data_IF_077490301792
#
_entry.id   IF_077490301792
#
_cell.length_a   1.000
_cell.length_b   1.000
_cell.length_c   1.000
_cell.angle_alpha   90.00
_cell.angle_beta   90.00
_cell.angle_gamma   90.00
#
_symmetry.space_group_name_H-M   'P 1'
#
loop_
_entity.id
_entity.type
_entity.pdbx_description
1 polymer ?
#
# COMPACT_ATOMS: atom_id res chain seq x y z
N UNK A 1 -9.85 -2.89 -31.13
CA UNK A 1 -11.10 -2.78 -30.58
C UNK A 1 -11.16 -1.36 -30.74
N UNK A 2 -10.58 -0.38 -30.03
CA UNK A 2 -11.09 0.93 -30.29
C UNK A 2 -10.93 1.51 -31.64
N UNK A 3 -10.26 0.76 -32.68
CA UNK A 3 -9.74 1.30 -34.04
C UNK A 3 -11.34 0.57 -34.93
N UNK A 4 -12.14 -0.19 -33.88
CA UNK A 4 -13.39 -0.19 -35.03
C UNK A 4 -14.62 -0.25 -34.13
N UNK A 5 -14.53 0.37 -33.49
CA UNK A 5 -15.50 0.62 -32.45
C UNK A 5 -15.73 2.01 -31.94
N UNK A 6 -14.95 2.91 -31.88
CA UNK A 6 -14.17 3.66 -31.75
C UNK A 6 -13.50 4.37 -30.18
N UNK A 7 -13.78 5.83 -29.58
CA UNK A 7 -12.92 5.62 -28.24
C UNK A 7 -13.92 5.57 -27.56
N UNK A 8 -15.42 5.32 -27.22
CA UNK A 8 -16.01 4.72 -26.18
C UNK A 8 -16.58 3.11 -26.52
N UNK A 9 -16.28 2.07 -25.91
CA UNK A 9 -16.69 0.75 -26.83
C UNK A 9 -16.95 0.04 -25.35
N UNK A 10 -18.01 -0.78 -25.46
CA UNK A 10 -17.93 -1.88 -24.24
C UNK A 10 -18.25 -3.17 -24.82
N UNK A 11 -17.37 -3.87 -23.60
CA UNK A 11 -17.09 -5.79 -23.39
C UNK A 11 -18.30 -6.24 -21.96
N UNK A 12 -18.59 -7.43 -22.53
CA UNK A 12 -19.24 -8.00 -21.57
C UNK A 12 -18.21 -8.92 -21.33
N UNK A 13 -17.94 -8.96 -20.38
CA UNK A 13 -16.87 -10.30 -19.95
C UNK A 13 -17.69 -11.07 -18.21
N UNK A 14 -18.02 -12.02 -18.68
CA UNK A 14 -18.40 -13.02 -17.90
C UNK A 14 -20.61 -12.11 -18.26
N UNK A 15 -20.87 -11.80 -16.82
CA UNK A 15 -22.15 -11.33 -16.26
C UNK A 15 -21.90 -9.98 -16.22
N UNK A 16 -20.97 -9.34 -16.89
CA UNK A 16 -20.80 -7.78 -16.42
C UNK A 16 -20.33 -7.21 -17.30
N UNK A 17 -20.95 -5.80 -17.08
CA UNK A 17 -20.47 -5.19 -18.70
C UNK A 17 -19.46 -3.86 -18.42
N UNK A 18 -18.22 -3.48 -19.15
CA UNK A 18 -17.76 -3.26 -19.02
C UNK A 18 -17.67 -2.08 -20.18
N UNK A 19 -17.33 -0.79 -19.62
CA UNK A 19 -17.40 0.13 -20.58
C UNK A 19 -15.85 0.55 -20.69
N UNK A 20 -15.18 0.78 -22.40
CA UNK A 20 -13.72 1.30 -22.30
C UNK A 20 -13.81 2.64 -22.32
N UNK A 21 -13.05 3.41 -22.50
CA UNK A 21 -12.67 4.81 -22.76
C UNK A 21 -11.51 4.68 -23.18
N UNK A 22 -10.96 4.98 -24.40
CA UNK A 22 -9.67 5.06 -25.48
C UNK A 22 -9.47 6.35 -25.78
N UNK A 23 -9.63 7.52 -25.15
CA UNK A 23 -8.97 9.05 -25.31
C UNK A 23 -8.84 9.73 -24.21
N UNK A 24 -7.98 10.38 -24.26
CA UNK A 24 -7.43 11.59 -23.49
C UNK A 24 -8.83 12.73 -22.99
N UNK A 25 -9.03 13.14 -23.94
CA UNK A 25 -10.21 13.76 -23.88
C UNK A 25 -11.29 13.28 -22.76
N UNK A 26 -12.05 12.04 -23.57
CA UNK A 26 -12.91 11.53 -22.74
C UNK A 26 -12.45 10.91 -21.51
N UNK A 27 -11.16 10.67 -21.21
CA UNK A 27 -11.01 9.88 -19.72
C UNK A 27 -10.66 11.46 -19.09
N UNK A 28 -10.38 12.73 -19.46
CA UNK A 28 -10.53 13.98 -18.34
C UNK A 28 -11.57 13.93 -17.98
N UNK A 29 -13.02 13.69 -18.94
CA UNK A 29 -14.49 14.12 -18.62
C UNK A 29 -14.82 13.35 -17.73
N UNK A 30 -14.39 11.74 -17.49
CA UNK A 30 -14.46 10.46 -16.54
C UNK A 30 -13.86 11.09 -15.33
N UNK A 31 -12.64 11.36 -15.13
CA UNK A 31 -11.90 11.27 -13.99
C UNK A 31 -11.68 12.61 -13.73
N UNK A 32 -12.35 13.85 -14.16
CA UNK A 32 -12.29 15.08 -13.72
C UNK A 32 -13.66 15.82 -13.56
N UNK A 33 -14.21 16.07 -14.94
CA UNK A 33 -15.85 16.51 -14.93
C UNK A 33 -16.67 16.22 -14.18
N UNK A 34 -16.72 14.48 -14.37
CA UNK A 34 -17.70 13.77 -13.85
C UNK A 34 -16.97 12.96 -12.93
N UNK A 35 -16.05 13.32 -12.05
CA UNK A 35 -15.31 11.87 -11.06
C UNK A 35 -16.06 11.96 -10.14
N UNK A 36 -17.05 12.58 -9.49
CA UNK A 36 -18.06 12.30 -8.76
C UNK A 36 -19.07 11.26 -9.27
N UNK A 37 -19.63 10.92 -10.30
CA UNK A 37 -20.19 10.02 -11.07
C UNK A 37 -19.60 8.77 -10.75
N UNK A 38 -18.24 8.73 -11.25
CA UNK A 38 -17.65 7.69 -11.47
C UNK A 38 -16.78 7.29 -10.23
N UNK A 39 -16.32 7.79 -9.45
CA UNK A 39 -15.51 7.52 -8.14
C UNK A 39 -15.69 6.27 -7.28
N UNK A 40 -16.79 5.55 -7.84
CA UNK A 40 -17.14 4.29 -7.18
C UNK A 40 -16.37 3.12 -8.06
N UNK A 41 -15.50 2.67 -6.89
CA UNK A 41 -14.82 1.17 -7.57
C UNK A 41 -15.53 0.20 -7.02
N UNK A 42 -15.12 -0.98 -8.29
CA UNK A 42 -16.31 -2.49 -7.87
C UNK A 42 -14.61 -3.41 -7.82
N UNK A 43 -14.39 -3.50 -6.43
CA UNK A 43 -13.10 -4.31 -6.45
C UNK A 43 -13.53 -6.03 -6.92
N UNK A 44 -12.28 -6.50 -7.34
CA UNK A 44 -12.15 -8.12 -7.28
C UNK A 44 -12.32 -8.69 -5.98
N UNK A 45 -12.46 -10.07 -6.14
CA UNK A 45 -12.77 -10.64 -5.06
C UNK A 45 -11.35 -11.15 -3.97
N UNK A 46 -10.14 -10.42 -4.88
CA UNK A 46 -9.33 -11.07 -4.04
C UNK A 46 -8.21 -9.33 -3.53
N UNK A 47 -9.11 -7.98 -3.95
CA UNK A 47 -9.05 -7.05 -3.67
C UNK A 47 -9.82 -6.82 -2.54
N UNK A 48 -11.11 -7.47 -2.25
CA UNK A 48 -11.78 -7.60 -1.24
C UNK A 48 -10.94 -8.36 0.17
N UNK A 49 -10.30 -9.68 -0.53
CA UNK A 49 -9.80 -10.13 0.07
C UNK A 49 -8.27 -9.89 1.24
N UNK A 50 -7.85 -8.65 0.38
CA UNK A 50 -6.54 -7.97 0.96
C UNK A 50 -6.96 -6.48 1.85
N UNK A 51 -7.76 -5.71 1.16
CA UNK A 51 -8.65 -4.80 1.52
C UNK A 51 -9.60 -4.77 2.75
N UNK A 52 -9.37 -5.38 3.61
CA UNK A 52 -10.50 -5.86 4.58
C UNK A 52 -11.69 -5.44 4.23
N UNK A 53 -12.15 -5.79 3.32
CA UNK A 53 -13.70 -5.59 2.58
C UNK A 53 -14.17 -4.50 2.07
N UNK A 54 -12.87 -4.14 1.36
CA UNK A 54 -12.85 -2.26 0.82
C UNK A 54 -12.27 -1.25 1.54
N UNK A 55 -11.74 -1.32 2.79
CA UNK A 55 -11.28 -0.75 3.84
C UNK A 55 -10.01 -0.12 3.57
N UNK A 56 -9.33 0.33 2.32
CA UNK A 56 -8.31 1.15 1.81
C UNK A 56 -8.48 1.74 0.76
N UNK A 57 -7.10 3.00 1.13
CA UNK A 57 -7.54 4.23 0.15
C UNK A 57 -7.72 3.55 -1.41
N UNK A 58 -7.28 2.34 -2.02
CA UNK A 58 -7.50 2.71 -3.36
C UNK A 58 -8.99 1.37 -3.58
N UNK A 59 -9.38 0.71 -3.06
CA UNK A 59 -11.09 -0.07 -3.31
C UNK A 59 -11.87 0.59 -2.25
N UNK A 60 -12.25 1.85 -1.56
CA UNK A 60 -12.96 2.75 -0.94
C UNK A 60 -13.85 2.73 -1.16
N UNK A 61 -15.21 3.05 -0.52
CA UNK A 61 -16.32 4.25 -1.23
C UNK A 61 -15.62 5.47 -1.21
N UNK A 62 -16.56 6.29 -1.97
CA UNK A 62 -16.47 7.48 -1.94
C UNK A 62 -16.25 8.36 -0.69
N UNK A 63 -17.05 8.11 0.39
CA UNK A 63 -16.70 8.95 1.93
C UNK A 63 -15.76 8.84 2.62
N UNK A 64 -15.37 7.17 2.72
CA UNK A 64 -14.52 6.71 3.04
C UNK A 64 -12.93 7.10 2.42
N UNK A 65 -12.97 7.07 1.19
CA UNK A 65 -11.50 7.82 0.24
C UNK A 65 -11.78 8.78 0.52
N UNK A 66 -12.07 9.80 0.26
CA UNK A 66 -11.96 11.11 0.55
C UNK A 66 -11.56 11.94 1.90
N UNK A 67 -11.65 10.71 3.21
CA UNK A 67 -11.61 11.00 4.22
C UNK A 67 -10.03 10.30 4.58
N UNK A 68 -10.01 9.34 4.08
CA UNK A 68 -8.29 8.64 3.93
C UNK A 68 -7.28 9.56 3.04
N UNK A 69 -7.55 10.14 1.56
CA UNK A 69 -6.82 11.11 1.34
C UNK A 69 -7.12 11.93 1.85
N UNK A 70 -7.66 12.73 2.53
CA UNK A 70 -7.52 14.14 3.36
C UNK A 70 -6.13 13.62 4.81
N UNK A 71 -6.47 12.26 5.29
CA UNK A 71 -5.28 12.07 6.34
C UNK A 71 -4.22 11.90 5.64
N UNK A 72 -3.70 11.04 4.26
CA UNK A 72 -2.72 10.49 3.54
C UNK A 72 -1.76 12.33 3.23
N UNK A 73 -3.07 12.97 2.44
CA UNK A 73 -2.52 14.24 2.01
C UNK A 73 -1.61 15.08 3.55
N UNK A 74 -2.40 15.20 4.73
CA UNK A 74 -1.85 16.02 5.71
C UNK A 74 -0.97 15.45 6.67
N UNK A 75 -0.73 14.20 6.78
CA UNK A 75 0.27 13.32 7.61
C UNK A 75 0.99 12.24 7.25
N UNK A 76 0.94 12.03 5.65
CA UNK A 76 1.93 11.65 5.25
C UNK A 76 2.89 11.98 3.66
N UNK A 77 2.10 12.86 2.95
CA UNK A 77 2.42 13.66 2.00
C UNK A 77 2.49 14.88 1.99
N UNK A 78 2.57 15.51 3.13
CA UNK A 78 2.88 16.44 3.51
C UNK A 78 4.08 16.79 3.61
N UNK A 79 4.89 18.22 2.70
CA UNK A 79 6.11 18.41 2.49
C UNK A 79 6.92 18.31 4.21
N UNK A 80 6.58 18.86 4.95
CA UNK A 80 6.93 18.52 6.37
C UNK A 80 7.64 17.14 6.57
N UNK A 81 6.43 16.17 6.55
CA UNK A 81 6.33 14.90 7.14
C UNK A 81 7.22 14.48 6.07
N UNK A 82 7.30 14.11 4.69
CA UNK A 82 8.22 14.09 3.60
C UNK A 82 9.34 14.30 3.77
N UNK A 83 9.95 15.56 4.89
CA UNK A 83 11.12 16.14 5.11
C UNK A 83 11.67 15.07 5.65
N UNK A 84 11.09 14.91 7.11
CA UNK A 84 11.39 14.36 7.80
C UNK A 84 12.20 12.81 7.57
N UNK A 85 10.62 12.12 6.94
CA UNK A 85 11.46 11.08 6.00
C UNK A 85 12.32 11.27 4.87
N UNK A 86 13.11 12.56 4.81
CA UNK A 86 14.62 12.10 3.49
C UNK A 86 15.31 11.54 3.75
N UNK A 87 15.95 11.34 5.52
CA UNK A 87 16.81 10.27 5.34
C UNK A 87 16.95 8.93 4.79
N UNK A 88 16.00 8.42 5.05
CA UNK A 88 15.20 6.98 5.13
C UNK A 88 15.61 7.03 2.96
N UNK A 89 15.14 7.97 2.53
CA UNK A 89 15.31 8.23 0.44
C UNK A 89 16.48 8.00 0.38
N UNK A 90 17.47 8.93 1.60
CA UNK A 90 19.30 9.24 1.27
C UNK A 90 19.78 8.09 1.62
N UNK A 91 19.00 7.24 2.50
CA UNK A 91 20.11 5.81 2.96
C UNK A 91 20.08 4.89 2.26
N UNK A 92 18.65 4.40 1.55
CA UNK A 92 18.28 3.25 0.76
C UNK A 92 19.23 3.41 -1.05
N UNK A 93 18.69 5.15 -1.38
CA UNK A 93 19.61 5.15 -2.28
C UNK A 93 20.87 5.15 -2.45
N UNK A 94 21.94 5.96 -1.49
CA UNK A 94 23.25 5.73 -1.24
C UNK A 94 23.82 4.03 -1.17
N UNK A 95 22.72 3.08 -0.45
CA UNK A 95 23.17 2.06 -0.27
C UNK A 95 22.70 1.09 -1.78
N UNK A 96 21.53 1.33 -2.99
CA UNK A 96 21.52 0.83 -4.26
C UNK A 96 22.68 1.34 -5.01
N UNK A 97 23.15 2.62 -4.90
CA UNK A 97 24.48 3.75 -5.37
C UNK A 97 25.66 2.13 -5.39
N UNK A 98 26.23 2.09 -4.20
CA UNK A 98 27.24 1.54 -3.57
C UNK A 98 26.87 0.11 -4.41
N UNK A 99 25.78 -0.64 -3.83
CA UNK A 99 25.81 -2.39 -5.02
C UNK A 99 26.10 -2.29 -6.23
N UNK A 100 25.58 -1.22 -6.94
CA UNK A 100 25.52 -1.32 -8.63
C UNK A 100 27.25 -0.92 -8.52
N UNK A 101 27.81 0.16 -7.91
CA UNK A 101 29.04 0.63 -7.92
C UNK A 101 29.91 -0.62 -8.09
N UNK A 102 29.88 -1.54 -6.82
CA UNK A 102 30.62 -2.77 -6.47
C UNK A 102 30.54 -4.09 -7.50
N UNK A 103 29.46 -4.08 -8.86
CA UNK A 103 29.12 -4.70 -9.49
C UNK A 103 29.61 -4.31 -10.77
N UNK A 104 30.50 -2.89 -10.72
CA UNK A 104 31.24 -2.68 -12.38
C UNK A 104 32.05 -3.73 -13.26
N UNK A 105 31.33 -3.81 -14.40
CA UNK A 105 31.96 -4.66 -14.81
C UNK A 105 31.24 -5.94 -15.14
N UNK A 106 30.42 -6.25 -14.34
CA UNK A 106 29.47 -7.35 -14.23
C UNK A 106 27.56 -7.39 -14.74
N UNK A 107 27.04 -8.31 -15.56
CA UNK A 107 25.58 -7.87 -16.03
C UNK A 107 24.87 -7.79 -14.56
N UNK A 108 24.10 -6.75 -14.42
CA UNK A 108 22.99 -6.59 -13.87
C UNK A 108 21.50 -6.52 -13.95
N UNK A 109 20.36 -6.82 -12.86
CA UNK A 109 19.18 -6.79 -13.24
C UNK A 109 18.88 -5.60 -12.59
N UNK A 110 18.77 -4.28 -13.53
CA UNK A 110 18.16 -2.94 -13.18
C UNK A 110 16.73 -3.13 -12.65
N UNK A 111 16.29 -3.88 -12.99
CA UNK A 111 14.55 -4.06 -12.48
C UNK A 111 14.63 -4.13 -11.05
N UNK A 112 15.00 -5.72 -11.00
CA UNK A 112 15.30 -5.86 -9.57
C UNK A 112 15.69 -4.82 -8.59
N UNK A 113 17.12 -4.09 -9.03
CA UNK A 113 17.87 -3.40 -8.16
C UNK A 113 16.96 -2.20 -7.64
N UNK A 114 16.20 -1.63 -8.74
CA UNK A 114 15.06 -0.35 -8.62
C UNK A 114 14.17 -0.91 -7.35
N UNK A 115 13.27 -1.96 -7.86
CA UNK A 115 12.13 -2.23 -7.52
C UNK A 115 12.54 -2.59 -6.07
N UNK A 116 13.56 -3.46 -5.38
CA UNK A 116 13.97 -3.67 -4.09
C UNK A 116 14.70 -2.38 -3.45
N UNK A 117 14.75 -1.21 -3.80
CA UNK A 117 15.43 0.06 -3.28
C UNK A 117 14.20 0.78 -3.41
N UNK A 118 12.79 0.76 -4.07
CA UNK A 118 11.92 1.47 -3.80
C UNK A 118 11.16 0.50 -2.76
N UNK A 119 10.79 -0.45 -2.52
CA UNK A 119 10.65 -1.05 -1.49
C UNK A 119 10.99 -1.41 -0.53
N UNK A 120 12.50 -1.07 -0.13
CA UNK A 120 13.34 -0.54 1.34
C UNK A 120 12.55 0.80 1.36
N UNK A 121 13.08 2.31 0.43
CA UNK A 121 12.70 3.38 0.40
C UNK A 121 10.83 3.16 1.20
N UNK A 122 9.89 2.82 0.57
CA UNK A 122 8.93 2.96 1.27
C UNK A 122 8.21 2.17 2.90
N UNK A 123 9.01 1.12 2.80
CA UNK A 123 9.12 0.23 4.21
C UNK A 123 9.72 1.12 5.31
N UNK A 124 10.79 1.36 4.97
CA UNK A 124 11.66 2.41 5.96
C UNK A 124 10.56 3.64 6.18
N UNK A 125 9.76 4.45 5.06
CA UNK A 125 9.39 5.67 5.56
C UNK A 125 8.15 5.49 6.35
N UNK A 126 7.55 3.79 6.29
CA UNK A 126 6.16 3.76 7.02
C UNK A 126 7.04 3.10 7.80
N UNK A 127 7.56 2.44 8.28
CA UNK A 127 8.23 1.68 9.68
C UNK A 127 9.30 2.06 10.47
N UNK A 128 10.34 2.65 9.71
CA UNK A 128 11.85 2.85 9.94
C UNK A 128 12.87 1.51 10.44
N UNK A 129 12.49 0.89 9.88
CA UNK A 129 13.31 -0.78 11.01
C UNK A 129 14.90 -0.43 10.27
N UNK A 130 15.47 0.02 8.95
CA UNK A 130 16.92 0.07 9.05
C UNK A 130 17.99 0.38 10.16
N UNK A 131 17.71 0.52 11.31
CA UNK A 131 18.79 1.47 12.31
C UNK A 131 18.96 0.84 13.65
N UNK A 132 17.97 0.13 14.23
CA UNK A 132 18.41 -0.51 15.10
C UNK A 132 19.05 -1.77 15.31
N UNK A 133 19.30 -2.67 15.80
CA UNK A 133 19.77 -3.83 15.67
C UNK A 133 18.70 -4.85 16.45
N UNK A 134 17.30 -4.10 16.03
CA UNK A 134 16.10 -4.68 16.32
C UNK A 134 15.45 -5.60 15.18
N UNK A 135 16.23 -5.83 14.26
CA UNK A 135 16.11 -6.41 12.45
C UNK A 135 16.14 -8.00 13.72
N UNK A 136 17.17 -8.25 14.47
CA UNK A 136 16.81 -9.60 15.10
C UNK A 136 16.17 -10.05 15.61
N UNK A 137 14.94 -9.24 15.93
CA UNK A 137 13.64 -9.99 16.91
C UNK A 137 12.03 -9.39 16.16
N UNK A 138 12.38 -9.20 15.24
CA UNK A 138 10.68 -8.83 14.00
C UNK A 138 10.87 -10.39 14.07
N UNK A 139 9.26 -10.52 13.56
CA UNK A 139 8.97 -12.13 13.19
C UNK A 139 9.07 -12.52 12.00
N UNK A 140 9.63 -11.72 10.94
CA UNK A 140 10.02 -11.49 9.47
C UNK A 140 10.87 -11.01 9.10
N UNK A 141 11.23 -11.69 7.62
CA UNK A 141 12.51 -11.43 7.38
C UNK A 141 12.39 -10.60 6.31
N UNK A 142 13.27 -9.66 5.64
CA UNK A 142 13.14 -8.98 4.75
C UNK A 142 12.84 -9.52 3.23
N UNK A 143 12.88 -10.22 3.08
CA UNK A 143 13.03 -11.70 1.84
C UNK A 143 11.25 -12.19 2.15
N UNK A 144 11.19 -12.74 3.16
CA UNK A 144 9.73 -13.04 3.74
C UNK A 144 8.64 -11.74 3.20
N UNK A 145 8.64 -10.48 3.67
CA UNK A 145 7.89 -9.38 3.51
C UNK A 145 7.82 -9.51 1.97
N UNK A 146 8.90 -9.33 1.31
CA UNK A 146 8.74 -8.83 -0.41
C UNK A 146 8.12 -10.21 -1.06
N UNK A 147 8.51 -11.57 -0.86
CA UNK A 147 7.47 -13.01 -1.50
C UNK A 147 5.91 -12.36 -1.21
N UNK A 148 5.60 -12.19 0.19
CA UNK A 148 4.36 -11.92 0.60
C UNK A 148 3.89 -10.54 -0.53
N UNK A 149 4.39 -9.63 -0.96
CA UNK A 149 4.17 -8.00 -1.81
C UNK A 149 4.20 -8.75 -3.02
N UNK A 150 5.08 -9.32 -3.60
CA UNK A 150 5.04 -9.87 -4.70
C UNK A 150 4.17 -10.97 -5.42
N UNK A 151 3.53 -11.83 -4.65
CA UNK A 151 2.51 -12.98 -3.91
C UNK A 151 1.05 -12.29 -4.04
N UNK A 152 1.08 -11.02 -3.69
CA UNK A 152 -0.40 -10.03 -3.68
C UNK A 152 -0.01 -9.20 -4.90
N UNK A 153 0.70 -8.71 -5.65
CA UNK A 153 0.91 -7.98 -6.61
C UNK A 153 0.37 -9.49 -8.01
N UNK A 154 0.91 -9.94 -7.71
CA UNK A 154 0.54 -11.59 -8.56
C UNK A 154 -1.39 -11.34 -8.54
N UNK A 155 -1.32 -12.22 -7.66
CA UNK A 155 -2.54 -12.29 -7.42
C UNK A 155 -3.96 -10.71 -7.26
N UNK A 156 -3.59 -9.94 -7.50
CA UNK A 156 -4.33 -8.95 -7.86
C UNK A 156 -4.24 -9.10 -9.66
N UNK A 157 -2.95 -8.72 -10.05
CA UNK A 157 -3.10 -8.94 -11.77
C UNK A 157 -3.31 -9.86 -12.47
N UNK A 158 -3.87 -11.07 -11.65
CA UNK A 158 -4.08 -12.93 -12.24
C UNK A 158 -5.69 -12.50 -12.35
N UNK A 159 -6.58 -13.06 -13.62
CA UNK A 159 -7.62 -12.83 -13.65
C UNK A 159 -8.33 -14.20 -13.30
N UNK A 160 -9.54 -13.91 -12.32
CA UNK A 160 -10.25 -14.63 -11.80
C UNK A 160 -11.82 -14.61 -12.20
N UNK A 161 -12.14 -15.98 -12.65
CA UNK A 161 -13.82 -15.94 -13.03
C UNK A 161 -14.60 -15.77 -12.22
N UNK A 162 -14.66 -16.01 -10.70
CA UNK A 162 -15.22 -15.59 -9.70
C UNK A 162 -15.29 -14.02 -9.87
N UNK A 163 -14.59 -13.26 -10.55
CA UNK A 163 -14.75 -11.22 -10.86
C UNK A 163 -15.87 -11.76 -12.03
N UNK A 164 -16.03 -12.13 -13.03
CA UNK A 164 -16.93 -11.79 -14.21
C UNK A 164 -18.03 -13.00 -13.82
N UNK A 165 -17.68 -14.36 -13.05
CA UNK A 165 -19.47 -15.07 -12.98
C UNK A 165 -19.82 -14.81 -11.60
N UNK A 166 -20.78 -13.91 -10.70
CA UNK A 166 -21.08 -14.00 -9.53
C UNK A 166 -21.48 -14.95 -8.85
N UNK A 167 -22.05 -16.15 -9.44
CA UNK A 167 -22.58 -17.29 -8.96
C UNK A 167 -21.74 -18.12 -8.72
N UNK A 168 -20.37 -18.19 -9.48
CA UNK A 168 -18.99 -19.11 -8.99
C UNK A 168 -18.34 -18.53 -7.68
N UNK A 169 -18.80 -17.20 -7.41
CA UNK A 169 -17.63 -16.40 -6.53
C UNK A 169 -17.55 -16.93 -5.30
N UNK A 170 -19.17 -17.65 -4.66
CA UNK A 170 -18.43 -18.28 -3.32
C UNK A 170 -17.80 -19.64 -3.36
N UNK A 171 -17.52 -20.27 -4.54
CA UNK A 171 -17.17 -21.31 -4.66
C UNK A 171 -15.43 -21.72 -5.03
N UNK A 172 -14.95 -20.21 -4.97
CA UNK A 172 -13.75 -19.89 -4.92
C UNK A 172 -12.77 -20.74 -5.76
N UNK A 173 -13.56 -21.01 -7.45
CA UNK A 173 -13.14 -22.09 -7.83
C UNK A 173 -11.55 -22.12 -8.39
N UNK A 174 -10.53 -20.97 -8.79
CA UNK A 174 -9.18 -21.10 -8.52
C UNK A 174 -8.63 -20.90 -7.42
N UNK A 175 -8.64 -20.86 -6.03
CA UNK A 175 -8.33 -20.62 -4.58
C UNK A 175 -7.78 -19.56 -4.82
N UNK A 176 -7.93 -18.05 -5.44
CA UNK A 176 -7.51 -17.16 -5.16
C UNK A 176 -7.95 -16.32 -4.47
N UNK A 177 -9.14 -16.32 -3.95
CA UNK A 177 -9.44 -15.77 -2.72
C UNK A 177 -8.81 -16.11 -1.43
N UNK A 178 -8.93 -17.73 -1.00
CA UNK A 178 -7.98 -17.97 -0.46
C UNK A 178 -6.86 -17.81 -0.35
N UNK A 179 -6.15 -17.86 -1.26
CA UNK A 179 -4.76 -17.61 -1.59
C UNK A 179 -4.12 -15.72 -0.68
N UNK A 180 -5.15 -15.25 -1.39
CA UNK A 180 -5.06 -13.86 -0.95
C UNK A 180 -5.13 -13.67 0.57
N UNK A 181 -5.98 -14.33 0.80
CA UNK A 181 -6.57 -14.26 2.44
C UNK A 181 -5.43 -14.72 3.38
N UNK A 182 -4.64 -15.35 2.88
CA UNK A 182 -3.17 -16.30 3.25
C UNK A 182 -2.49 -15.00 3.63
N UNK A 183 -2.10 -14.47 2.10
CA UNK A 183 -1.06 -13.35 2.01
C UNK A 183 -1.30 -11.98 3.20
N UNK A 184 -2.85 -11.84 3.34
CA UNK A 184 -3.51 -10.90 4.40
C UNK A 184 -3.43 -11.11 5.77
N UNK A 185 -3.15 -12.29 6.29
CA UNK A 185 -3.03 -13.39 7.61
C UNK A 185 -1.34 -12.83 8.05
N UNK A 186 -0.53 -12.85 6.44
CA UNK A 186 0.53 -13.07 6.80
C UNK A 186 0.96 -11.71 7.22
N UNK A 187 0.57 -10.24 6.32
CA UNK A 187 1.07 -9.47 6.56
C UNK A 187 0.23 -8.69 8.03
N UNK A 188 -0.66 -9.46 8.41
CA UNK A 188 -1.80 -8.57 9.55
C UNK A 188 -0.39 -8.98 10.61
N UNK A 189 0.10 -10.60 10.52
CA UNK A 189 1.13 -10.34 12.01
C UNK A 189 2.40 -9.90 11.46
N UNK A 190 2.93 -9.18 10.59
CA UNK A 190 4.22 -8.63 10.77
C UNK A 190 3.48 -7.31 10.70
N UNK A 191 2.21 -6.67 10.51
CA UNK A 191 2.41 -5.15 10.75
C UNK A 191 1.80 -5.01 13.00
N UNK A 192 1.08 -6.25 13.38
CA UNK A 192 0.86 -6.44 14.17
C UNK A 192 2.56 -6.41 14.90
N UNK A 193 3.24 -7.20 14.74
CA UNK A 193 4.84 -7.04 15.52
C UNK A 193 5.03 -5.78 15.35
N UNK A 194 5.24 -4.95 14.09
CA UNK A 194 5.65 -3.76 13.62
C UNK A 194 4.76 -3.01 14.95
N UNK A 195 3.48 -2.58 14.92
CA UNK A 195 2.52 -1.93 15.49
C UNK A 195 2.64 -1.99 17.07
N UNK A 196 2.49 -3.31 17.34
CA UNK A 196 2.93 -3.71 18.89
C UNK A 196 4.29 -2.91 19.52
N UNK A 197 5.24 -3.43 19.04
CA UNK A 197 6.59 -2.55 19.27
C UNK A 197 6.85 -1.34 19.03
N UNK A 198 5.93 0.05 18.58
CA UNK A 198 6.27 0.73 18.46
C UNK A 198 5.70 1.55 19.59
N UNK A 199 4.25 0.56 19.98
CA UNK A 199 3.68 1.19 20.92
C UNK A 199 4.27 1.26 22.37
N UNK A 200 4.88 0.19 22.67
CA UNK A 200 5.72 -0.60 23.41
C UNK A 200 7.04 0.54 23.93
N UNK A 201 7.70 0.87 22.26
CA UNK A 201 8.68 1.96 22.32
C UNK A 201 8.41 3.15 22.86
N UNK A 202 7.22 3.79 22.08
CA UNK A 202 6.66 5.12 22.91
C UNK A 202 6.20 4.87 24.30
N UNK A 203 5.67 4.35 25.20
CA UNK A 203 5.33 4.01 26.30
C UNK A 203 6.56 4.15 26.95
N UNK A 204 7.69 3.57 26.76
CA UNK A 204 9.10 3.59 27.58
C UNK A 204 10.07 5.15 27.72
N UNK A 205 9.80 5.51 26.52
CA UNK A 205 9.62 6.97 25.99
C UNK A 205 9.52 8.07 26.99
N UNK A 206 8.02 7.94 27.22
CA UNK A 206 7.13 8.53 28.21
C UNK A 206 7.76 8.58 29.71
N UNK A 207 8.19 7.52 30.46
CA UNK A 207 9.22 6.95 31.61
C UNK A 207 10.58 7.39 31.79
N UNK A 208 11.37 7.70 30.72
CA UNK A 208 12.45 8.44 31.00
C UNK A 208 13.00 9.62 29.56
N UNK A 209 13.12 10.64 30.17
CA UNK A 209 12.77 11.38 28.94
C UNK A 209 14.86 11.73 28.32
N UNK A 210 15.31 11.50 27.47
CA UNK A 210 15.92 11.27 26.36
C UNK A 210 15.38 11.58 25.19
N UNK A 211 15.71 12.74 24.75
CA UNK A 211 14.97 13.28 23.38
C UNK A 211 16.05 12.22 22.47
N UNK A 212 15.97 11.36 22.25
CA UNK A 212 16.84 11.15 21.05
C UNK A 212 16.12 11.75 19.74
N UNK A 213 16.62 12.71 19.30
CA UNK A 213 16.55 13.03 17.92
C UNK A 213 14.85 12.13 17.33
N UNK A 214 14.11 12.54 17.41
CA UNK A 214 12.98 11.64 17.00
C UNK A 214 13.01 10.79 15.64
N UNK A 215 13.01 9.30 15.51
CA UNK A 215 12.88 9.33 14.55
C UNK A 215 11.54 8.48 13.92
N UNK A 216 11.06 10.12 13.52
CA UNK A 216 9.82 10.10 12.85
C UNK A 216 9.37 9.60 11.57
N UNK A 217 8.94 8.53 11.79
CA UNK A 217 8.69 7.46 10.51
C UNK A 217 7.02 7.68 10.42
N UNK A 218 6.33 7.30 9.38
CA UNK A 218 5.00 7.57 9.39
C UNK A 218 3.85 6.81 10.69
N UNK A 219 4.40 5.62 10.82
CA UNK A 219 3.51 4.81 11.98
C UNK A 219 3.72 5.37 13.27
N UNK A 220 5.30 6.43 13.74
CA UNK A 220 4.95 7.25 14.76
C UNK A 220 4.12 8.28 14.82
N UNK A 221 3.94 8.79 13.23
CA UNK A 221 3.37 10.20 13.15
C UNK A 221 1.64 9.42 13.30
N UNK A 222 1.69 8.54 12.69
CA UNK A 222 -0.14 7.81 12.93
C UNK A 222 -0.45 7.57 14.45
N UNK A 223 0.69 7.36 14.87
CA UNK A 223 0.55 6.99 16.42
C UNK A 223 0.61 8.03 17.96
N UNK A 224 1.36 9.15 17.14
CA UNK A 224 1.85 10.00 18.29
C UNK A 224 -0.26 10.97 17.71
N UNK A 225 -0.46 11.01 19.78
CA UNK A 225 -2.04 11.53 20.20
C UNK A 225 -1.77 13.10 19.89
N UNK A 226 -0.61 13.82 19.37
CA UNK A 226 -0.70 15.41 19.50
C UNK A 226 -0.22 15.36 18.05
N UNK A 227 -0.42 15.01 16.65
CA UNK A 227 -1.25 15.01 16.05
C UNK A 227 -1.73 14.48 15.21
N UNK A 228 -3.20 14.12 16.61
CA UNK A 228 -4.12 14.19 16.25
C UNK A 228 -5.57 14.90 16.81
N UNK A 229 -4.89 16.28 17.16
CA UNK A 229 -5.77 17.31 17.97
C UNK A 229 -6.96 17.60 17.28
N UNK A 230 -6.75 17.43 15.99
CA UNK A 230 -7.97 18.29 15.33
C UNK A 230 -8.55 17.38 14.34
N UNK A 231 -8.31 15.75 15.04
CA UNK A 231 -9.10 14.47 14.24
C UNK A 231 -10.18 14.04 14.81
N UNK A 232 -11.43 14.42 14.72
CA UNK A 232 -12.64 13.49 14.88
C UNK A 232 -12.39 11.93 14.68
N UNK A 233 -11.38 11.51 14.19
CA UNK A 233 -10.87 9.86 13.62
C UNK A 233 -9.73 9.45 14.75
N UNK A 234 -10.25 8.56 15.71
CA UNK A 234 -9.12 7.56 15.80
C UNK A 234 -9.24 6.98 15.15
N UNK A 235 -8.07 6.63 14.73
CA UNK A 235 -7.88 5.43 13.76
C UNK A 235 -7.97 3.86 14.11
N UNK A 236 -8.57 2.97 14.19
CA UNK A 236 -8.43 1.75 14.43
C UNK A 236 -7.30 0.61 14.28
N UNK A 237 -7.06 -0.33 14.51
CA UNK A 237 -5.83 -0.88 14.25
C UNK A 237 -5.60 -1.09 12.74
N UNK A 238 -7.03 -1.75 12.49
CA UNK A 238 -7.19 -2.17 11.13
C UNK A 238 -6.87 -1.41 9.75
N UNK A 239 -7.65 0.18 10.09
CA UNK A 239 -7.29 0.83 9.43
C UNK A 239 -5.78 1.80 9.39
N UNK A 240 -4.96 1.43 10.14
CA UNK A 240 -3.94 1.95 10.24
C UNK A 240 -3.03 0.43 9.29
N UNK A 241 -3.37 -0.41 9.45
CA UNK A 241 -2.73 -1.90 8.82
C UNK A 241 -3.19 -1.38 7.51
N UNK A 242 -4.85 -0.72 6.73
CA UNK A 242 -5.21 -0.29 5.49
C UNK A 242 -4.37 0.20 5.25
N UNK A 243 -3.69 1.38 5.75
CA UNK A 243 -2.86 2.63 4.99
C UNK A 243 -1.50 2.04 5.00
N UNK A 244 -0.97 1.00 5.69
CA UNK A 244 0.32 0.09 5.38
C UNK A 244 0.73 -0.39 4.36
N UNK A 245 -1.05 -1.13 3.68
CA UNK A 245 -0.84 -2.56 2.83
C UNK A 245 -0.87 -1.88 1.50
N UNK A 246 -1.17 -0.73 1.06
CA UNK A 246 -1.15 -0.24 -0.47
C UNK A 246 -1.06 1.24 -0.80
N UNK A 247 0.28 2.37 -0.67
CA UNK A 247 0.67 3.58 -0.97
C UNK A 247 1.01 3.36 -1.93
N UNK A 248 0.83 2.88 -3.72
CA UNK A 248 1.18 3.49 -4.85
C UNK A 248 0.52 4.29 -5.25
N UNK A 249 0.90 5.53 -5.55
CA UNK A 249 0.24 5.90 -6.63
C UNK A 249 1.62 7.38 -6.64
#
# INVERSE_FOLDING_TARGET
MANIYGPIFSLRLGSKLHVEVNSVDLAKVVVRDLDQTFANRRPTVTALAISYGGQNIVWSNKMYWHNLRKLLGSQFLSSRNLNECQRFRKYEVRKMVTEVYSKIGTTIGIKKIAFNTEVNVVTNMLWGLTKSGEEKDLSYTENEFRDIVFKIIELLGAPNISDFIPLLSRLDVQGKQRQMQKQRENLDRIFDSIIKRRIEAISKETEGAVEEDGKKDFLSMLLDPNEHQDATTSLNIDQIKALLILQEH
#
